data_IF_261467686539
#
_entry.id   IF_261467686539
#
_cell.length_a   1.000
_cell.length_b   1.000
_cell.length_c   1.000
_cell.angle_alpha   90.00
_cell.angle_beta   90.00
_cell.angle_gamma   90.00
#
_symmetry.space_group_name_H-M   'P 1'
#
loop_
_entity.id
_entity.type
_entity.pdbx_description
1 polymer ?
#
# COMPACT_ATOMS: atom_id res chain seq x y z
N UNK A 1 -9.25 -0.64 -26.70
CA UNK A 1 -7.96 -1.12 -26.11
C UNK A 1 -8.11 -2.23 -24.91
N UNK A 2 -8.39 -3.20 -25.06
CA UNK A 2 -8.45 -4.22 -23.85
C UNK A 2 -7.33 -4.07 -23.36
N UNK A 3 -7.34 -3.87 -21.96
CA UNK A 3 -6.34 -3.89 -20.90
C UNK A 3 -6.48 -5.40 -20.53
N UNK A 4 -5.28 -5.63 -20.87
CA UNK A 4 -4.81 -7.10 -19.59
C UNK A 4 -5.45 -7.57 -18.71
N UNK A 5 -6.19 -7.83 -18.38
CA UNK A 5 -6.46 -8.03 -16.90
C UNK A 5 -5.13 -8.91 -16.22
N UNK A 6 -4.67 -8.00 -15.78
CA UNK A 6 -3.47 -8.39 -14.73
C UNK A 6 -3.82 -9.62 -14.09
N UNK A 7 -3.58 -11.00 -14.04
CA UNK A 7 -4.22 -12.19 -13.01
C UNK A 7 -4.56 -11.73 -11.53
N UNK A 8 -5.97 -11.65 -11.65
CA UNK A 8 -6.89 -11.29 -10.71
C UNK A 8 -6.47 -11.78 -9.51
N UNK A 9 -6.55 -12.82 -9.68
CA UNK A 9 -6.18 -13.88 -8.43
C UNK A 9 -4.91 -14.09 -7.36
N UNK A 10 -3.93 -13.48 -8.09
CA UNK A 10 -2.41 -13.20 -7.30
C UNK A 10 -2.51 -12.13 -6.88
N UNK A 11 -3.24 -10.95 -7.18
CA UNK A 11 -3.31 -9.66 -6.51
C UNK A 11 -4.51 -9.95 -5.19
N UNK A 12 -5.12 -10.53 -5.45
CA UNK A 12 -6.23 -11.30 -4.55
C UNK A 12 -5.83 -11.96 -3.24
N UNK A 13 -4.93 -12.74 -3.43
CA UNK A 13 -4.01 -13.40 -2.53
C UNK A 13 -2.93 -12.17 -1.64
N UNK A 14 -2.15 -11.70 -2.41
CA UNK A 14 -1.44 -10.56 -1.40
C UNK A 14 -2.50 -9.21 -0.82
N UNK A 15 -3.49 -8.76 -1.38
CA UNK A 15 -4.18 -8.19 -0.59
C UNK A 15 -4.94 -8.65 0.72
N UNK A 16 -5.12 -9.99 0.30
CA UNK A 16 -5.65 -10.42 1.72
C UNK A 16 -4.44 -11.10 2.54
N UNK A 17 -3.18 -11.44 2.09
CA UNK A 17 -2.07 -11.20 3.05
C UNK A 17 -1.95 -9.96 4.00
N UNK A 18 -1.62 -8.82 3.17
CA UNK A 18 -1.66 -7.74 3.57
C UNK A 18 -2.38 -7.79 4.91
N UNK A 19 -3.90 -8.02 4.23
CA UNK A 19 -4.86 -7.30 5.67
C UNK A 19 -4.92 -8.43 6.71
N UNK A 20 -4.62 -9.50 6.73
CA UNK A 20 -4.06 -10.32 7.48
C UNK A 20 -2.90 -9.97 8.32
N UNK A 21 -1.70 -9.81 7.56
CA UNK A 21 -0.69 -8.89 8.62
C UNK A 21 -0.98 -8.02 9.06
N UNK A 22 -1.95 -7.10 8.55
CA UNK A 22 -2.79 -5.70 9.55
C UNK A 22 -3.77 -5.68 10.44
N UNK A 23 -4.66 -7.08 10.64
CA UNK A 23 -5.56 -7.50 11.76
C UNK A 23 -5.21 -7.34 13.43
N UNK A 24 -3.90 -7.55 13.25
CA UNK A 24 -3.71 -7.79 14.77
C UNK A 24 -3.34 -6.40 15.08
N UNK A 25 -2.66 -5.32 14.48
CA UNK A 25 -2.57 -4.28 15.04
C UNK A 25 -3.59 -2.94 14.61
N UNK A 26 -4.56 -3.28 14.08
CA UNK A 26 -5.51 -2.15 13.77
C UNK A 26 -6.26 -2.27 15.56
N UNK A 27 -6.73 -1.19 16.17
CA UNK A 27 -7.47 -1.17 17.36
C UNK A 27 -8.73 0.46 17.27
N UNK A 28 -9.83 -0.17 16.61
CA UNK A 28 -11.06 1.09 16.25
C UNK A 28 -10.96 1.82 17.70
N UNK A 29 -10.52 1.59 18.75
CA UNK A 29 -10.94 2.45 20.19
C UNK A 29 -9.52 3.64 20.56
N UNK A 30 -8.82 3.19 19.87
CA UNK A 30 -7.87 4.30 20.43
C UNK A 30 -7.38 5.61 19.49
N UNK A 31 -7.85 6.68 20.64
CA UNK A 31 -8.43 8.07 20.27
C UNK A 31 -6.83 8.70 20.39
N UNK A 32 -6.58 9.89 19.38
CA UNK A 32 -5.40 10.80 18.85
C UNK A 32 -4.17 9.35 18.32
N UNK A 33 -4.78 8.50 18.11
CA UNK A 33 -4.35 7.55 17.00
C UNK A 33 -4.36 7.67 15.30
N UNK A 34 -3.71 7.91 14.78
CA UNK A 34 -3.44 7.89 12.92
C UNK A 34 -3.25 6.88 12.14
N UNK A 35 -4.12 5.79 11.63
CA UNK A 35 -3.64 4.00 10.88
C UNK A 35 -3.70 5.19 9.25
N UNK A 36 -2.50 4.62 8.93
CA UNK A 36 -1.65 4.77 7.47
C UNK A 36 -1.45 3.17 6.84
N UNK A 37 -1.44 3.01 5.86
CA UNK A 37 -0.54 1.98 4.82
C UNK A 37 0.35 3.02 4.13
N UNK A 38 1.99 2.70 4.43
CA UNK A 38 2.71 3.61 3.89
C UNK A 38 3.16 2.35 2.40
N UNK A 39 3.33 3.20 1.22
CA UNK A 39 3.80 2.41 0.03
C UNK A 39 5.38 2.67 -0.02
N UNK A 40 6.41 2.23 0.05
CA UNK A 40 7.96 2.50 -0.35
C UNK A 40 8.07 1.89 -1.58
N UNK A 41 8.83 2.80 -2.63
CA UNK A 41 9.56 2.25 -3.66
C UNK A 41 11.01 2.02 -3.22
N UNK A 42 11.33 0.49 -3.46
CA UNK A 42 12.89 0.17 -3.49
C UNK A 42 13.52 0.14 -4.40
N UNK A 43 13.87 0.83 -5.22
CA UNK A 43 14.50 0.76 -7.02
C UNK A 43 15.63 -0.45 -6.79
N UNK A 44 16.11 -0.51 -5.32
CA UNK A 44 17.46 -1.08 -5.83
C UNK A 44 17.44 -2.54 -5.53
N UNK A 45 16.20 -2.64 -5.08
CA UNK A 45 15.89 -4.31 -4.95
C UNK A 45 14.71 -4.56 -5.82
N UNK A 46 14.24 -3.87 -6.88
CA UNK A 46 13.00 -3.97 -7.98
C UNK A 46 11.90 -4.70 -6.78
N UNK A 47 11.41 -3.68 -5.69
CA UNK A 47 9.96 -4.30 -5.81
C UNK A 47 9.55 -2.91 -4.44
N UNK A 48 8.34 -3.28 -4.36
CA UNK A 48 7.41 -2.49 -3.75
C UNK A 48 7.19 -2.80 -2.16
N UNK A 49 7.31 -1.89 -0.84
CA UNK A 49 7.48 -2.09 0.96
C UNK A 49 6.26 -1.93 1.25
N UNK A 50 5.49 -2.41 1.78
CA UNK A 50 4.03 -2.50 2.37
C UNK A 50 4.14 -1.80 4.16
N UNK A 51 3.85 -0.73 4.62
CA UNK A 51 3.82 -0.71 5.89
C UNK A 51 2.72 0.00 6.65
N UNK A 52 2.50 -1.00 7.87
CA UNK A 52 0.97 -0.68 8.14
C UNK A 52 1.86 0.26 9.33
N UNK A 53 1.77 2.00 9.20
CA UNK A 53 2.08 3.30 9.96
C UNK A 53 0.97 3.40 11.13
N UNK A 54 1.49 3.71 12.39
CA UNK A 54 0.76 3.65 13.41
C UNK A 54 1.15 4.87 14.26
N UNK A 55 0.44 6.37 14.04
CA UNK A 55 0.41 7.52 15.07
C UNK A 55 0.04 7.92 15.58
N UNK A 56 0.86 7.78 17.25
CA UNK A 56 0.02 7.96 18.59
C UNK A 56 0.66 9.80 19.15
N UNK A 57 -0.43 10.81 19.30
CA UNK A 57 0.07 11.83 19.57
C UNK A 57 0.95 11.72 20.44
N UNK A 58 2.19 12.23 20.88
CA UNK A 58 2.85 12.37 21.78
C UNK A 58 3.61 10.71 22.14
N UNK A 59 3.57 10.10 21.01
CA UNK A 59 3.95 8.72 21.23
C UNK A 59 5.67 8.30 19.76
N UNK A 60 5.92 7.58 20.15
CA UNK A 60 7.34 7.32 19.03
C UNK A 60 6.13 6.47 17.75
N UNK A 61 6.31 7.01 17.00
CA UNK A 61 5.31 6.54 15.42
C UNK A 61 6.24 5.08 14.97
N UNK A 62 5.39 4.03 15.14
CA UNK A 62 5.44 2.74 14.53
C UNK A 62 5.43 2.50 13.17
N UNK A 63 6.16 2.01 12.61
CA UNK A 63 6.03 1.03 10.94
C UNK A 63 6.25 -0.32 11.28
N UNK A 64 5.26 -0.75 10.48
CA UNK A 64 5.47 -2.59 10.55
C UNK A 64 4.94 -3.08 9.54
N UNK A 65 6.16 -3.73 8.97
CA UNK A 65 6.21 -4.46 7.82
C UNK A 65 4.19 -5.39 7.36
N UNK A 66 3.53 -4.74 6.58
CA UNK A 66 3.03 -6.01 6.08
C UNK A 66 2.71 -6.63 4.59
N UNK A 67 3.45 -5.92 3.86
CA UNK A 67 3.96 -6.44 2.30
C UNK A 67 5.02 -6.59 1.84
N UNK A 68 5.36 -6.98 0.72
CA UNK A 68 6.45 -7.10 -0.27
C UNK A 68 5.66 -7.11 -2.09
N UNK A 69 5.81 -6.53 -2.83
CA UNK A 69 5.38 -6.44 -4.14
C UNK A 69 6.31 -7.01 -4.64
N UNK A 70 6.59 -8.05 -5.28
CA UNK A 70 7.91 -8.65 -6.31
C UNK A 70 7.81 -8.03 -7.01
N UNK A 71 6.50 -7.63 -7.94
CA UNK A 71 6.23 -7.75 -9.39
C UNK A 71 6.25 -6.00 -9.39
N UNK A 72 7.63 -5.51 -9.76
CA UNK A 72 8.11 -4.13 -10.19
C UNK A 72 7.96 -3.37 -10.79
N UNK A 73 6.28 -3.77 -11.54
CA UNK A 73 5.92 -3.15 -12.85
C UNK A 73 4.63 -1.88 -12.15
N UNK A 74 4.41 -0.71 -12.49
CA UNK A 74 3.99 0.42 -11.89
C UNK A 74 2.32 -0.18 -11.87
N UNK A 75 1.81 -0.99 -13.39
CA UNK A 75 0.48 -1.22 -13.32
C UNK A 75 -0.12 -2.04 -12.06
N UNK A 76 1.02 -3.27 -12.15
CA UNK A 76 1.09 -4.06 -10.51
C UNK A 76 0.35 -3.41 -9.63
N UNK A 77 1.54 -2.44 -9.39
CA UNK A 77 1.35 -1.58 -7.51
C UNK A 77 -0.19 -1.00 -7.77
N UNK A 78 -0.60 -0.34 -9.36
CA UNK A 78 -1.92 0.59 -8.83
C UNK A 78 -3.07 -0.59 -8.50
N UNK A 79 -3.28 -1.48 -9.42
CA UNK A 79 -4.09 -2.13 -9.24
C UNK A 79 -4.08 -2.85 -7.91
N UNK A 80 -2.68 -3.48 -6.83
CA UNK A 80 -2.93 -3.70 -6.19
C UNK A 80 -3.15 -2.83 -5.19
N UNK A 81 -3.17 -1.41 -5.05
CA UNK A 81 -3.42 -0.01 -4.16
C UNK A 81 -4.77 0.10 -4.43
N UNK A 82 -5.40 -0.11 -5.91
CA UNK A 82 -7.10 0.22 -5.64
C UNK A 82 -7.54 -0.97 -4.97
N UNK A 83 -7.45 -2.33 -5.09
CA UNK A 83 -7.80 -3.45 -4.57
C UNK A 83 -8.07 -2.90 -2.96
N UNK A 84 -6.71 -2.56 -2.48
CA UNK A 84 -6.20 -2.17 -1.24
C UNK A 84 -7.31 -1.54 -0.78
N UNK A 85 -7.24 -0.33 -1.22
CA UNK A 85 -8.61 1.10 -1.36
C UNK A 85 -10.13 0.69 -1.07
N UNK A 86 -10.12 -0.51 -1.76
CA UNK A 86 -11.88 -1.06 -1.77
C UNK A 86 -12.16 -1.69 -0.91
N UNK A 87 -10.97 -2.54 -0.27
CA UNK A 87 -11.01 -3.13 1.49
C UNK A 87 -10.58 -2.24 2.72
N UNK A 88 -9.99 -1.30 2.66
CA UNK A 88 -9.91 -0.72 3.58
C UNK A 88 -9.70 1.27 3.69
N UNK A 89 -10.40 2.09 4.56
CA UNK A 89 -10.46 3.53 4.73
C UNK A 89 -8.96 4.04 5.24
N UNK A 90 -8.19 3.30 4.85
CA UNK A 90 -6.70 3.66 5.82
C UNK A 90 -6.28 4.45 4.35
N UNK A 91 -6.05 5.53 4.74
CA UNK A 91 -4.83 6.75 4.05
C UNK A 91 -3.23 6.00 3.49
N UNK A 92 -3.47 5.55 1.91
CA UNK A 92 -2.20 5.55 1.42
C UNK A 92 -1.27 6.59 1.68
N UNK A 93 -0.05 6.06 1.91
CA UNK A 93 0.85 7.01 1.61
C UNK A 93 2.45 6.53 0.85
N UNK A 94 2.53 7.48 -0.08
CA UNK A 94 4.28 7.13 -1.16
C UNK A 94 4.93 8.16 -0.81
N UNK A 95 6.44 6.97 -1.05
CA UNK A 95 7.45 7.48 -0.27
C UNK A 95 8.44 6.82 -1.50
N UNK A 96 9.43 7.90 -1.98
CA UNK A 96 10.30 7.31 -2.91
C UNK A 96 9.81 7.58 -4.08
N UNK A 97 8.70 7.60 -4.42
CA UNK A 97 8.18 7.78 -5.93
C UNK A 97 8.71 8.94 -6.48
N UNK A 98 9.44 9.78 -6.07
CA UNK A 98 9.62 11.44 -6.87
C UNK A 98 9.86 11.06 -8.07
N UNK A 99 9.57 11.77 -8.72
CA UNK A 99 9.11 12.26 -10.33
C UNK A 99 8.82 10.76 -11.35
N UNK A 100 7.93 10.24 -10.70
CA UNK A 100 6.85 8.81 -11.05
C UNK A 100 5.64 9.47 -11.09
N UNK A 101 4.94 8.93 -12.35
CA UNK A 101 3.79 8.81 -12.48
C UNK A 101 2.73 7.39 -12.42
N UNK A 102 1.65 7.84 -12.64
CA UNK A 102 0.96 6.36 -13.29
C UNK A 102 1.20 6.15 -14.51
N UNK A 103 0.58 4.99 -15.25
CA UNK A 103 1.35 4.73 -16.35
C UNK A 103 0.24 5.29 -17.30
N UNK A 104 -1.03 5.96 -17.06
CA UNK A 104 -1.17 7.39 -17.69
C UNK A 104 -1.10 8.51 -17.21
N UNK A 105 0.06 8.72 -16.94
CA UNK A 105 0.40 10.09 -16.23
C UNK A 105 -0.25 10.61 -14.98
N UNK A 106 -1.32 10.09 -14.26
CA UNK A 106 -1.34 10.71 -13.21
C UNK A 106 -0.37 10.83 -11.95
N UNK A 107 -0.71 11.49 -11.31
CA UNK A 107 0.26 11.53 -9.89
C UNK A 107 0.10 10.93 -9.01
N UNK A 108 0.83 9.76 -8.30
CA UNK A 108 0.97 8.38 -7.52
C UNK A 108 0.35 8.68 -6.84
N UNK A 109 -0.47 9.95 -5.65
CA UNK A 109 -1.24 10.46 -5.23
C UNK A 109 -2.58 10.39 -5.43
N UNK A 110 -2.65 10.43 -6.56
CA UNK A 110 -4.35 10.13 -7.29
C UNK A 110 -4.70 8.58 -7.53
N UNK A 111 -5.37 8.05 -6.01
CA UNK A 111 -5.80 6.78 -6.42
C UNK A 111 -7.55 7.20 -5.00
#
# INVERSE_FOLDING_TARGET
MEGIRLNDEKYDKMVKRILENLQPYFKLQKINTIYSIQVVDNPYQKKYNFFFVIAKKKQRTRSIPIGILHDYRMEALEELCHQLKQKVDFTLRFENFEAQTWDDGRKIYDI
#
